data_IF_617769175023
#
_entry.id   IF_617769175023
#
_cell.length_a   1.000
_cell.length_b   1.000
_cell.length_c   1.000
_cell.angle_alpha   90.00
_cell.angle_beta   90.00
_cell.angle_gamma   90.00
#
_symmetry.space_group_name_H-M   'P 1'
#
loop_
_entity.id
_entity.type
_entity.pdbx_description
1 polymer ?
#
# COMPACT_ATOMS: atom_id res chain seq x y z
N UNK A 1 -5.00 -42.33 -6.38
CA UNK A 1 -5.25 -41.70 -4.71
C UNK A 1 -4.36 -40.52 -5.28
N UNK A 2 -5.23 -39.37 -4.95
CA UNK A 2 -4.62 -38.32 -5.27
C UNK A 2 -4.65 -38.19 -3.74
N UNK A 3 -3.27 -36.99 -3.21
CA UNK A 3 -2.92 -36.81 -2.06
C UNK A 3 -3.27 -35.20 -2.10
N UNK A 4 -4.09 -34.90 -1.48
CA UNK A 4 -4.88 -33.64 -1.05
C UNK A 4 -4.07 -32.60 -0.08
N UNK A 5 -3.80 -31.40 -0.64
CA UNK A 5 -2.21 -29.98 -0.10
C UNK A 5 -2.52 -29.61 1.34
N UNK A 6 -3.61 -29.76 1.66
CA UNK A 6 -3.70 -29.78 3.15
C UNK A 6 -3.35 -30.68 4.79
N UNK A 7 -2.69 -31.38 4.40
CA UNK A 7 -2.39 -32.84 5.56
C UNK A 7 -0.91 -31.95 6.20
N UNK A 8 -0.46 -31.05 5.90
CA UNK A 8 1.06 -30.79 6.77
C UNK A 8 1.03 -29.61 7.75
N UNK A 9 0.82 -30.20 9.21
CA UNK A 9 1.24 -28.67 9.90
C UNK A 9 2.55 -28.46 10.00
N UNK A 10 3.54 -27.31 9.22
CA UNK A 10 4.53 -27.51 9.37
C UNK A 10 5.01 -25.82 9.31
N UNK A 11 5.89 -25.40 9.98
CA UNK A 11 6.37 -24.27 10.89
C UNK A 11 6.57 -23.29 9.33
N UNK A 12 6.54 -21.96 9.50
CA UNK A 12 6.98 -20.90 8.53
C UNK A 12 8.42 -21.23 8.06
N UNK A 13 8.68 -21.95 6.79
CA UNK A 13 10.41 -22.16 6.17
C UNK A 13 8.92 -21.05 5.05
N UNK A 14 9.95 -19.69 5.35
CA UNK A 14 9.98 -19.16 3.62
C UNK A 14 11.52 -18.63 3.31
N UNK A 15 11.48 -19.45 2.16
CA UNK A 15 12.06 -19.40 1.27
C UNK A 15 11.33 -18.73 0.03
N UNK A 16 11.22 -16.95 0.32
CA UNK A 16 11.39 -16.48 -0.81
C UNK A 16 12.19 -17.37 -2.54
N UNK A 17 11.55 -17.99 -2.88
CA UNK A 17 12.04 -18.49 -4.52
C UNK A 17 12.42 -16.87 -5.39
N UNK A 18 13.14 -16.47 -5.11
CA UNK A 18 13.26 -15.51 -6.78
C UNK A 18 11.83 -15.74 -7.42
N UNK A 19 10.84 -14.63 -7.82
CA UNK A 19 10.10 -15.57 -9.14
C UNK A 19 10.67 -15.74 -10.54
N UNK A 20 10.99 -16.86 -10.36
CA UNK A 20 11.35 -17.86 -11.29
C UNK A 20 10.83 -17.02 -12.73
N UNK A 21 12.12 -16.12 -13.12
CA UNK A 21 11.94 -15.45 -14.14
C UNK A 21 11.63 -15.87 -15.33
N UNK A 22 11.31 -16.83 -15.92
CA UNK A 22 10.76 -17.84 -16.83
C UNK A 22 9.30 -17.37 -16.96
N UNK A 23 8.98 -18.15 -15.50
CA UNK A 23 7.59 -18.33 -15.19
C UNK A 23 7.04 -16.49 -15.23
N UNK A 24 7.86 -15.52 -14.87
CA UNK A 24 7.15 -14.50 -15.00
C UNK A 24 7.40 -13.53 -16.44
N UNK A 25 7.94 -14.27 -17.43
CA UNK A 25 8.59 -14.41 -18.70
C UNK A 25 7.31 -14.83 -19.94
N UNK A 26 7.03 -15.84 -19.20
CA UNK A 26 5.21 -16.67 -20.24
C UNK A 26 4.39 -16.01 -19.39
N UNK A 27 3.86 -15.70 -18.71
CA UNK A 27 2.72 -15.08 -18.38
C UNK A 27 3.02 -13.23 -18.41
N UNK A 28 4.79 -13.08 -18.84
CA UNK A 28 4.07 -11.53 -19.67
C UNK A 28 3.91 -10.44 -18.57
N UNK A 29 4.52 -10.74 -17.16
CA UNK A 29 4.80 -9.70 -16.08
C UNK A 29 5.35 -8.74 -16.28
N UNK A 30 6.30 -8.48 -17.20
CA UNK A 30 6.94 -7.36 -17.07
C UNK A 30 6.18 -6.50 -18.64
N UNK A 31 5.26 -6.94 -19.10
CA UNK A 31 4.83 -6.26 -20.52
C UNK A 31 4.40 -4.73 -20.38
N UNK A 32 3.79 -4.31 -18.97
CA UNK A 32 3.42 -2.90 -18.44
C UNK A 32 4.53 -1.68 -18.93
N UNK A 33 5.85 -2.80 -18.44
CA UNK A 33 7.01 -1.53 -18.22
C UNK A 33 7.26 -0.59 -19.95
N UNK A 34 6.78 -1.37 -20.85
CA UNK A 34 6.84 -1.10 -21.81
C UNK A 34 5.63 0.35 -22.32
N UNK A 35 4.69 0.24 -21.86
CA UNK A 35 3.12 1.03 -21.74
C UNK A 35 4.06 2.20 -21.84
N UNK A 36 2.87 3.18 -22.06
CA UNK A 36 3.39 4.45 -21.74
C UNK A 36 2.76 5.02 -20.48
N UNK A 37 3.39 5.53 -19.69
CA UNK A 37 3.42 5.87 -18.26
C UNK A 37 3.56 7.34 -18.50
N UNK A 38 2.34 7.84 -17.67
CA UNK A 38 2.47 9.06 -16.94
C UNK A 38 2.51 9.42 -15.38
N UNK A 39 2.78 10.62 -15.11
CA UNK A 39 2.94 10.56 -13.75
C UNK A 39 4.21 10.46 -12.81
N UNK A 40 5.15 9.77 -14.19
CA UNK A 40 6.38 9.24 -13.50
C UNK A 40 7.02 10.35 -12.73
N UNK A 41 7.58 9.88 -11.94
CA UNK A 41 8.97 11.04 -11.11
C UNK A 41 9.85 11.53 -11.90
N UNK A 42 10.22 12.24 -12.00
CA UNK A 42 11.49 13.16 -12.56
C UNK A 42 12.87 12.65 -12.06
N UNK A 43 13.15 11.70 -11.77
CA UNK A 43 14.21 10.68 -11.28
C UNK A 43 15.57 11.48 -12.05
N UNK A 44 16.42 11.89 -11.58
CA UNK A 44 17.73 12.43 -11.74
C UNK A 44 18.73 11.30 -12.41
N UNK A 45 18.70 10.58 -11.34
CA UNK A 45 19.49 8.82 -11.23
C UNK A 45 18.45 7.61 -11.01
N UNK A 46 18.50 6.68 -12.50
CA UNK A 46 17.55 5.97 -12.59
C UNK A 46 18.93 4.59 -11.86
N UNK A 47 20.30 4.64 -11.72
CA UNK A 47 20.85 3.87 -11.22
C UNK A 47 20.53 3.79 -9.64
N UNK A 48 20.50 5.21 -8.65
CA UNK A 48 19.91 5.07 -7.56
C UNK A 48 18.74 4.56 -7.60
N UNK A 49 17.79 5.21 -8.38
CA UNK A 49 16.14 3.72 -8.17
C UNK A 49 16.40 2.85 -8.20
N UNK A 50 17.18 1.73 -9.47
CA UNK A 50 17.50 0.56 -9.42
C UNK A 50 17.75 -0.33 -8.01
N UNK A 51 19.04 0.56 -7.55
CA UNK A 51 19.84 0.12 -6.33
C UNK A 51 18.29 0.06 -4.84
N UNK A 52 18.08 1.17 -5.07
CA UNK A 52 16.60 1.21 -4.38
C UNK A 52 15.99 0.24 -3.81
N UNK A 53 15.49 -0.22 -6.00
CA UNK A 53 13.80 -1.26 -6.08
C UNK A 53 14.87 -2.70 -5.49
N UNK A 54 16.36 -2.80 -5.41
CA UNK A 54 17.12 -4.17 -5.31
C UNK A 54 17.18 -4.43 -4.12
N UNK A 55 17.19 -3.05 -3.13
CA UNK A 55 16.84 -3.37 -1.33
C UNK A 55 15.44 -4.00 -1.20
N UNK A 56 14.40 -3.14 -1.81
CA UNK A 56 13.11 -3.04 -1.40
C UNK A 56 12.79 -4.60 -1.86
N UNK A 57 13.21 -5.12 -3.15
CA UNK A 57 13.19 -6.66 -3.13
C UNK A 57 13.63 -7.86 -2.28
N UNK A 58 14.33 -7.19 -1.39
CA UNK A 58 14.64 -8.42 0.30
C UNK A 58 14.08 -7.75 1.13
N UNK A 59 13.17 -6.81 1.28
CA UNK A 59 12.53 -6.76 2.87
C UNK A 59 11.30 -7.69 2.60
N UNK A 60 11.18 -7.88 4.02
CA UNK A 60 9.82 -8.52 4.19
C UNK A 60 8.64 -7.92 3.46
N UNK A 61 7.28 -8.39 3.32
CA UNK A 61 6.18 -7.79 2.85
C UNK A 61 5.21 -7.23 3.70
N UNK A 62 4.80 -6.09 3.57
CA UNK A 62 3.91 -5.75 4.39
C UNK A 62 2.50 -6.63 4.60
N UNK A 63 1.97 -7.15 3.59
CA UNK A 63 1.01 -7.65 3.67
C UNK A 63 1.11 -9.58 3.38
N UNK A 64 0.37 -10.54 3.82
CA UNK A 64 0.84 -11.70 3.44
C UNK A 64 -0.30 -11.97 2.16
N UNK A 65 0.16 -13.14 1.29
CA UNK A 65 -0.20 -13.19 0.00
C UNK A 65 -2.31 -13.94 0.53
N UNK A 66 -2.56 -14.31 1.52
CA UNK A 66 -3.60 -15.36 2.52
C UNK A 66 -4.55 -13.80 2.64
N UNK A 67 -4.05 -12.98 3.05
CA UNK A 67 -4.83 -11.47 3.42
C UNK A 67 -5.45 -10.73 1.93
N UNK A 68 -4.46 -10.85 0.93
CA UNK A 68 -5.10 -10.73 -0.01
C UNK A 68 -6.33 -11.61 -1.06
N UNK A 69 -6.40 -12.89 -0.54
CA UNK A 69 -7.08 -14.03 -1.05
C UNK A 69 -8.51 -13.77 0.15
N UNK A 70 -8.26 -13.24 0.99
CA UNK A 70 -9.02 -12.93 2.26
C UNK A 70 -9.85 -11.68 1.59
N UNK A 71 -9.25 -10.86 1.23
CA UNK A 71 -9.92 -9.67 0.91
C UNK A 71 -10.60 -9.62 -0.74
N UNK A 72 -10.29 -10.74 -1.68
CA UNK A 72 -10.81 -10.80 -2.76
C UNK A 72 -11.76 -11.46 -2.63
N UNK A 73 -12.36 -12.76 -1.83
CA UNK A 73 -13.15 -13.39 -0.95
C UNK A 73 -14.55 -12.34 -0.74
N UNK A 74 -14.30 -11.65 0.24
CA UNK A 74 -14.81 -10.44 0.90
C UNK A 74 -15.20 -9.32 -0.45
N UNK A 75 -14.36 -9.03 -1.36
CA UNK A 75 -14.74 -7.88 -2.34
C UNK A 75 -16.12 -8.72 -3.34
N UNK A 76 -15.85 -10.46 -3.63
CA UNK A 76 -16.59 -11.04 -4.40
C UNK A 76 -18.26 -11.33 -3.50
N UNK A 77 -18.47 -10.89 -2.22
CA UNK A 77 -19.59 -10.75 -1.69
C UNK A 77 -19.80 -9.42 -2.10
N UNK A 78 -19.09 -8.13 -2.11
CA UNK A 78 -19.58 -6.82 -2.44
C UNK A 78 -20.20 -6.96 -3.91
N UNK A 79 -19.58 -7.40 -4.47
CA UNK A 79 -20.27 -7.68 -6.00
C UNK A 79 -21.58 -8.51 -6.54
N UNK A 80 -21.84 -9.38 -5.26
CA UNK A 80 -22.59 -10.07 -4.92
C UNK A 80 -23.86 -9.47 -4.30
N UNK A 81 -23.81 -8.57 -3.75
CA UNK A 81 -24.95 -7.64 -2.93
C UNK A 81 -25.24 -8.29 -1.48
N UNK A 82 -24.01 -9.15 -1.12
CA UNK A 82 -24.30 -9.87 -0.08
C UNK A 82 -23.20 -9.06 0.98
N UNK A 83 -22.40 -8.08 0.89
CA UNK A 83 -21.61 -7.06 1.79
C UNK A 83 -21.17 -5.89 0.78
N UNK A 84 -21.28 -5.01 1.92
CA UNK A 84 -20.86 -3.43 1.67
C UNK A 84 -19.14 -2.87 1.79
N UNK A 85 -18.63 -2.44 0.84
CA UNK A 85 -17.46 -1.40 1.06
C UNK A 85 -17.39 -0.32 1.51
N UNK A 86 -16.65 -0.11 2.44
CA UNK A 86 -15.97 0.82 2.81
C UNK A 86 -14.70 1.21 2.96
N UNK A 87 -14.40 2.28 2.46
CA UNK A 87 -12.68 2.38 1.87
C UNK A 87 -12.64 4.34 2.34
N UNK A 88 -11.72 4.16 3.59
CA UNK A 88 -11.19 5.51 3.67
C UNK A 88 -10.13 5.40 4.36
N UNK A 89 -9.83 7.28 4.55
CA UNK A 89 -8.20 7.37 5.40
C UNK A 89 -7.97 8.57 4.50
N UNK A 90 -6.76 8.94 4.05
CA UNK A 90 -5.93 10.27 4.06
C UNK A 90 -6.22 10.10 2.54
N UNK A 91 -6.08 11.07 2.24
CA UNK A 91 -6.05 11.87 0.68
C UNK A 91 -4.23 11.45 0.59
N UNK A 92 -3.02 11.80 1.01
CA UNK A 92 -1.88 11.36 1.02
C UNK A 92 -1.16 11.48 2.17
N UNK A 93 -0.92 10.57 2.75
CA UNK A 93 -0.49 10.02 3.82
C UNK A 93 1.12 11.12 4.30
N UNK A 94 1.24 11.72 5.10
CA UNK A 94 2.90 12.22 5.53
C UNK A 94 3.69 11.48 5.85
N UNK A 95 5.13 11.67 6.21
CA UNK A 95 5.99 11.22 7.12
C UNK A 95 5.68 11.50 8.65
N UNK A 96 5.23 13.22 8.32
CA UNK A 96 5.45 14.08 9.91
C UNK A 96 3.70 13.41 10.43
N UNK A 97 2.64 13.51 9.95
CA UNK A 97 1.19 12.73 10.38
C UNK A 97 1.67 11.30 10.60
N UNK A 98 2.43 10.15 10.03
CA UNK A 98 2.41 9.21 10.50
C UNK A 98 2.81 8.48 12.29
N UNK A 99 1.77 9.11 12.79
CA UNK A 99 2.16 8.72 14.20
C UNK A 99 0.92 8.07 14.93
N UNK A 100 1.04 7.48 16.13
CA UNK A 100 0.02 6.56 16.56
C UNK A 100 -1.49 7.49 16.86
N UNK A 101 -1.05 8.32 17.25
CA UNK A 101 -2.76 9.34 17.70
C UNK A 101 -3.00 9.31 15.89
N UNK A 102 -2.82 9.50 14.83
CA UNK A 102 -3.18 10.16 13.67
C UNK A 102 -3.98 8.67 12.90
N UNK A 103 -2.91 7.68 13.07
CA UNK A 103 -3.33 6.26 13.15
C UNK A 103 -4.27 5.64 13.37
N UNK A 104 -4.61 5.55 14.54
CA UNK A 104 -5.62 5.44 15.64
C UNK A 104 -6.91 6.34 15.37
N UNK A 105 -6.89 7.42 15.50
CA UNK A 105 -7.63 8.24 14.93
C UNK A 105 -8.85 8.11 13.78
N UNK A 106 -7.82 8.08 12.65
CA UNK A 106 -8.22 7.39 11.13
C UNK A 106 -9.17 6.08 11.19
N UNK A 107 -8.19 5.16 12.34
CA UNK A 107 -8.78 3.80 12.00
C UNK A 107 -10.10 3.27 13.17
N UNK A 108 -10.25 4.48 13.99
CA UNK A 108 -11.57 5.01 14.93
C UNK A 108 -12.71 5.43 14.26
N UNK A 109 -12.56 6.40 13.09
CA UNK A 109 -13.56 6.83 12.35
C UNK A 109 -14.09 6.16 11.15
N UNK A 110 -13.02 4.66 10.80
CA UNK A 110 -13.44 3.93 9.57
C UNK A 110 -13.77 3.14 10.60
N UNK A 111 -13.86 2.67 11.59
CA UNK A 111 -14.69 1.67 12.26
C UNK A 111 -15.88 1.98 12.85
N UNK A 112 -16.19 3.62 13.32
CA UNK A 112 -17.10 3.87 13.67
C UNK A 112 -18.55 4.20 12.68
N UNK A 113 -17.78 4.80 11.28
CA UNK A 113 -18.35 4.44 9.80
C UNK A 113 -19.07 2.68 9.53
N UNK A 114 -18.10 2.22 9.79
CA UNK A 114 -18.35 0.55 9.53
C UNK A 114 -19.89 -0.01 10.73
N UNK A 115 -19.27 0.92 11.84
CA UNK A 115 -20.89 0.01 12.37
C UNK A 115 -21.99 0.24 11.74
N UNK A 116 -21.89 1.89 11.94
CA UNK A 116 -23.18 2.48 11.52
C UNK A 116 -23.78 1.96 10.04
N UNK A 117 -23.16 1.88 9.04
CA UNK A 117 -23.46 1.28 7.38
C UNK A 117 -23.86 -0.42 7.90
N UNK A 118 -23.21 -0.72 8.92
CA UNK A 118 -23.52 -2.62 9.02
C UNK A 118 -25.01 -2.70 9.42
N UNK A 119 -25.67 -1.56 10.53
CA UNK A 119 -26.85 -1.46 11.03
C UNK A 119 -27.72 -0.81 10.07
N UNK A 120 -26.87 0.33 9.21
CA UNK A 120 -28.37 0.86 7.84
C UNK A 120 -28.43 -0.17 6.95
N UNK A 121 -27.71 -0.82 6.77
CA UNK A 121 -27.60 -2.02 5.33
C UNK A 121 -27.79 -2.78 5.66
N UNK A 122 -28.01 -3.40 7.04
CA UNK A 122 -28.49 -5.10 7.24
C UNK A 122 -27.33 -5.81 6.55
N UNK A 123 -26.02 -5.48 5.69
CA UNK A 123 -25.47 -6.37 5.17
C UNK A 123 -24.00 -6.24 6.06
N UNK A 124 -22.73 -7.23 5.97
CA UNK A 124 -21.15 -7.27 6.44
C UNK A 124 -20.97 -6.27 5.59
N UNK A 125 -20.24 -5.10 6.55
CA UNK A 125 -18.87 -4.20 6.11
C UNK A 125 -17.61 -4.48 5.61
N UNK A 126 -16.86 -4.75 4.65
CA UNK A 126 -15.44 -4.83 4.17
C UNK A 126 -14.82 -3.60 4.34
N UNK A 127 -13.95 -3.35 5.39
CA UNK A 127 -13.57 -2.06 5.99
C UNK A 127 -11.63 -2.07 5.05
N UNK A 128 -11.65 -1.05 4.60
CA UNK A 128 -10.53 -0.73 3.62
C UNK A 128 -9.90 0.34 4.14
N UNK A 129 -8.98 0.55 4.67
CA UNK A 129 -8.23 1.87 4.76
C UNK A 129 -7.06 2.47 3.85
N UNK A 130 -7.01 3.54 3.68
CA UNK A 130 -6.40 4.16 2.79
C UNK A 130 -5.05 4.57 3.85
N UNK A 131 -3.94 3.43 3.99
CA UNK A 131 -3.35 3.88 5.05
C UNK A 131 -1.89 2.76 4.57
N UNK A 132 -0.51 3.02 5.25
CA UNK A 132 0.26 2.39 5.00
C UNK A 132 1.00 1.94 3.59
N UNK A 133 1.24 2.80 2.88
CA UNK A 133 1.48 2.87 0.94
C UNK A 133 0.89 4.48 0.45
N UNK A 134 -0.18 5.47 1.12
CA UNK A 134 -0.73 6.54 0.13
C UNK A 134 0.31 7.51 0.26
N UNK A 135 1.49 7.07 -0.36
CA UNK A 135 2.83 8.71 -0.36
C UNK A 135 2.35 9.39 -1.13
N UNK A 136 1.70 8.86 -2.19
CA UNK A 136 2.08 9.64 -3.56
C UNK A 136 1.25 10.19 -4.09
N UNK A 137 0.96 11.24 -5.07
CA UNK A 137 -0.44 11.68 -5.69
C UNK A 137 -0.09 12.20 -7.01
N UNK A 138 -0.67 11.86 -7.89
CA UNK A 138 -0.49 12.67 -9.36
C UNK A 138 -1.27 13.76 -9.51
N UNK A 139 -0.43 15.35 -10.22
CA UNK A 139 -0.20 16.07 -10.62
C UNK A 139 -1.04 16.73 -11.79
N UNK A 140 -1.65 17.60 -11.95
CA UNK A 140 -2.30 18.32 -13.61
C UNK A 140 -1.22 18.97 -14.05
N UNK A 141 -0.44 19.61 -13.09
CA UNK A 141 0.75 20.61 -13.29
C UNK A 141 2.14 19.88 -12.97
N UNK A 142 3.20 20.08 -14.02
CA UNK A 142 4.14 19.41 -13.28
C UNK A 142 5.22 20.53 -12.54
N UNK A 143 4.55 21.70 -12.21
CA UNK A 143 5.24 23.15 -11.27
C UNK A 143 3.62 23.13 -10.82
N UNK A 144 3.84 23.75 -9.32
CA UNK A 144 2.93 24.51 -8.48
C UNK A 144 2.47 26.30 -8.50
N UNK A 145 1.57 26.78 -7.82
CA UNK A 145 1.57 28.00 -8.09
C UNK A 145 2.51 28.73 -7.83
N UNK A 146 3.39 28.52 -6.71
CA UNK A 146 4.74 29.11 -6.56
C UNK A 146 5.77 29.27 -7.82
N UNK A 147 5.35 28.21 -8.86
CA UNK A 147 6.40 28.35 -9.91
C UNK A 147 7.62 26.94 -9.49
N UNK A 148 7.25 26.23 -8.31
CA UNK A 148 8.40 25.10 -7.95
C UNK A 148 7.89 24.02 -8.81
N UNK A 149 8.94 22.91 -8.75
CA UNK A 149 8.09 21.45 -9.48
C UNK A 149 7.29 21.09 -8.39
N UNK A 150 6.24 20.40 -8.92
CA UNK A 150 5.00 20.23 -7.73
C UNK A 150 5.80 18.74 -6.38
N UNK A 151 5.14 18.97 -5.84
CA UNK A 151 4.83 18.22 -4.77
C UNK A 151 4.21 17.11 -5.08
N UNK A 152 4.63 15.47 -5.35
CA UNK A 152 3.98 15.30 -5.51
C UNK A 152 3.52 13.64 -4.55
N UNK A 153 3.87 14.03 -2.97
CA UNK A 153 3.39 13.31 -1.84
C UNK A 153 5.15 12.68 -1.63
N UNK A 154 5.37 12.30 -0.40
CA UNK A 154 6.40 12.44 0.28
C UNK A 154 7.03 10.71 0.04
N UNK A 155 6.63 10.11 -0.61
CA UNK A 155 7.34 9.33 -1.20
C UNK A 155 8.49 9.87 -2.63
N UNK A 156 7.81 10.53 -3.22
CA UNK A 156 8.89 11.22 -4.32
C UNK A 156 9.83 12.52 -3.73
N UNK A 157 9.03 13.34 -3.18
CA UNK A 157 9.62 14.60 -2.97
C UNK A 157 9.42 15.74 -1.58
N UNK A 158 9.65 16.56 -0.75
CA UNK A 158 9.10 17.15 0.43
C UNK A 158 8.09 18.44 -0.15
N UNK A 159 7.17 18.29 1.12
CA UNK A 159 5.97 19.42 0.46
C UNK A 159 6.57 21.05 0.45
N UNK A 160 7.63 21.35 1.62
CA UNK A 160 8.81 22.21 1.82
C UNK A 160 8.70 23.06 0.17
N UNK A 161 8.04 24.17 0.77
CA UNK A 161 8.03 25.18 -0.52
C UNK A 161 9.50 25.64 -0.68
N UNK A 162 10.58 25.19 -1.17
CA UNK A 162 11.38 25.56 -1.53
C UNK A 162 12.33 24.42 -2.55
N UNK A 163 13.14 24.89 -4.06
CA UNK A 163 13.55 24.12 -4.91
C UNK A 163 14.30 22.84 -4.38
N UNK A 164 15.26 23.04 -3.80
CA UNK A 164 16.05 21.97 -2.93
C UNK A 164 15.13 20.37 -2.98
N UNK A 165 13.85 21.01 -2.13
CA UNK A 165 12.94 20.08 -1.20
C UNK A 165 12.20 19.60 -2.50
N UNK A 166 12.15 20.09 -3.52
CA UNK A 166 11.17 19.52 -4.48
C UNK A 166 11.78 18.91 -5.71
N UNK A 167 12.71 18.15 -5.75
CA UNK A 167 14.03 17.23 -6.22
C UNK A 167 13.22 16.00 -5.99
N UNK A 168 13.31 14.98 -6.77
CA UNK A 168 12.80 14.03 -6.71
C UNK A 168 13.79 13.17 -5.82
N UNK A 169 13.72 12.69 -4.58
CA UNK A 169 14.90 11.41 -4.07
C UNK A 169 14.11 9.95 -3.91
N UNK A 170 15.17 9.18 -4.84
CA UNK A 170 14.66 7.87 -4.71
C UNK A 170 14.77 7.10 -3.33
N UNK A 171 15.81 7.76 -2.34
CA UNK A 171 16.10 7.27 -0.45
C UNK A 171 14.39 7.35 0.24
N UNK A 172 13.34 8.27 -0.51
CA UNK A 172 12.24 8.34 -0.05
C UNK A 172 11.47 6.81 -0.16
N UNK A 173 11.51 6.35 -1.45
CA UNK A 173 10.72 4.93 -1.44
C UNK A 173 11.42 3.87 -0.39
N UNK A 174 12.30 3.49 0.28
CA UNK A 174 12.81 3.19 1.61
C UNK A 174 12.16 3.84 2.77
N UNK A 175 12.29 4.92 2.87
CA UNK A 175 11.44 5.61 4.18
C UNK A 175 9.91 5.14 4.23
N UNK A 176 8.84 5.49 2.39
CA UNK A 176 7.83 4.79 2.57
C UNK A 176 7.82 3.50 3.05
N UNK A 177 8.68 2.82 2.75
CA UNK A 177 8.55 1.11 3.26
C UNK A 177 8.86 1.36 4.45
N UNK A 178 9.22 2.04 5.24
CA UNK A 178 9.71 1.68 6.57
C UNK A 178 8.18 2.41 7.33
N UNK A 179 7.54 3.53 6.90
CA UNK A 179 6.43 3.79 7.54
C UNK A 179 5.50 2.93 7.19
N UNK A 180 5.11 2.67 6.41
CA UNK A 180 4.09 1.59 6.21
C UNK A 180 4.18 0.45 6.58
N UNK A 181 5.33 -0.07 6.78
CA UNK A 181 5.71 -1.64 7.14
C UNK A 181 5.31 -1.13 9.42
N UNK A 182 5.69 0.24 9.77
CA UNK A 182 5.32 0.51 11.32
C UNK A 182 3.57 0.89 11.34
N UNK A 183 3.40 1.72 10.26
CA UNK A 183 1.84 2.01 10.63
C UNK A 183 0.86 0.41 10.22
N UNK A 184 1.19 -0.28 9.93
CA UNK A 184 0.91 -1.62 9.42
C UNK A 184 1.12 -2.71 10.56
N UNK A 185 1.90 -2.58 11.17
CA UNK A 185 2.19 -3.58 12.35
C UNK A 185 1.66 -2.76 13.37
N UNK A 186 1.10 -1.66 13.71
CA UNK A 186 0.51 -0.77 14.57
C UNK A 186 -0.92 -1.35 14.84
N UNK A 187 -1.33 -0.84 13.19
CA UNK A 187 -2.86 -1.53 13.11
C UNK A 187 -3.03 -2.58 13.18
N UNK A 188 -2.07 -3.59 13.15
CA UNK A 188 -2.80 -5.15 13.29
C UNK A 188 -2.72 -5.27 14.70
N UNK A 189 -1.84 -4.58 15.49
CA UNK A 189 -1.54 -4.71 17.02
C UNK A 189 -2.65 -4.03 17.87
N UNK A 190 -3.30 -3.16 17.16
CA UNK A 190 -4.32 -2.46 17.59
C UNK A 190 -5.86 -3.21 17.58
N UNK A 191 -5.81 -3.44 16.41
CA UNK A 191 -7.37 -4.14 15.53
C UNK A 191 -7.27 -5.61 15.84
N UNK A 192 -6.06 -6.38 15.43
CA UNK A 192 -6.30 -7.51 15.45
C UNK A 192 -6.41 -8.42 16.98
N UNK A 193 -6.64 -7.52 18.51
CA UNK A 193 -7.10 -7.67 19.43
C UNK A 193 -8.54 -7.99 20.07
N UNK A 194 -9.74 -7.58 18.97
CA UNK A 194 -10.93 -6.98 19.14
C UNK A 194 -11.74 -8.75 18.80
N UNK A 195 -12.58 -8.70 19.76
CA UNK A 195 -13.46 -10.22 19.42
C UNK A 195 -13.70 -10.48 17.75
N UNK A 196 -12.96 -11.49 17.30
CA UNK A 196 -13.60 -11.99 15.72
C UNK A 196 -15.67 -12.67 15.95
#
# INVERSE_FOLDING_TARGET
MRSEWHQYPRPIETPRSSVDTAEAADLGLDYWRDLPRLQMPPWEDMGAVNDVCKLLDSVPPIVSPNEVDELTAKLADVCEGRAFLLMGGDCAETFADNTEHHLLANARTLLQMAVVLTYGASLPVVKVARVAGQYTKPRSSANDALGLPAYRGDMINDLAPNAAARVADPQRMIRVYANSSSAMNMLRAYLGGGPR
#
